data_IF_371447386832
#
_entry.id   IF_371447386832
#
_cell.length_a   1.000
_cell.length_b   1.000
_cell.length_c   1.000
_cell.angle_alpha   90.00
_cell.angle_beta   90.00
_cell.angle_gamma   90.00
#
_symmetry.space_group_name_H-M   'P 1'
#
loop_
_entity.id
_entity.type
_entity.pdbx_description
1 polymer ?
#
# COMPACT_ATOMS: atom_id res chain seq x y z
N UNK A 1 -7.95 -12.59 -38.35
CA UNK A 1 -7.84 -11.51 -37.92
C UNK A 1 -9.38 -10.92 -37.38
N UNK A 2 -9.12 -10.81 -36.14
CA UNK A 2 -10.89 -9.58 -35.93
C UNK A 2 -11.17 -8.56 -36.35
N UNK A 3 -12.24 -7.90 -36.74
CA UNK A 3 -11.94 -6.63 -36.97
C UNK A 3 -13.53 -6.10 -36.24
N UNK A 4 -13.84 -5.23 -35.73
CA UNK A 4 -14.74 -5.05 -34.79
C UNK A 4 -15.58 -3.54 -35.53
N UNK A 5 -17.02 -3.96 -35.65
CA UNK A 5 -17.84 -2.78 -36.14
C UNK A 5 -18.11 -1.96 -35.73
N UNK A 6 -17.37 -1.34 -35.14
CA UNK A 6 -17.50 0.10 -33.92
C UNK A 6 -15.96 0.07 -33.62
N UNK A 7 -15.52 1.15 -32.53
CA UNK A 7 -14.71 1.74 -32.15
C UNK A 7 -14.81 1.33 -30.54
N UNK A 8 -13.55 0.06 -30.63
CA UNK A 8 -14.02 -0.15 -28.87
C UNK A 8 -12.36 0.03 -28.78
N UNK A 9 -12.17 0.22 -27.83
CA UNK A 9 -10.65 0.53 -27.06
C UNK A 9 -10.67 -1.16 -26.55
N UNK A 10 -9.40 -1.51 -27.70
CA UNK A 10 -9.18 -3.08 -26.94
C UNK A 10 -7.51 -3.15 -26.52
N UNK A 11 -7.28 -3.61 -25.45
CA UNK A 11 -6.23 -3.43 -25.42
C UNK A 11 -5.51 -5.28 -24.66
N UNK A 12 -4.16 -5.09 -24.61
CA UNK A 12 -3.32 -6.75 -24.20
C UNK A 12 -3.98 -6.86 -23.16
N UNK A 13 -4.61 -8.47 -23.08
CA UNK A 13 -5.20 -8.90 -21.46
C UNK A 13 -6.22 -8.61 -22.04
N UNK A 14 -7.36 -8.26 -22.33
CA UNK A 14 -8.88 -8.15 -22.59
C UNK A 14 -9.58 -9.17 -23.33
N UNK A 15 -10.14 -9.90 -22.66
CA UNK A 15 -10.96 -10.82 -23.54
C UNK A 15 -12.20 -11.00 -24.02
N UNK A 16 -12.36 -11.31 -25.08
CA UNK A 16 -13.35 -11.51 -26.38
C UNK A 16 -14.10 -12.66 -25.73
N UNK A 17 -15.51 -12.50 -25.75
CA UNK A 17 -16.31 -13.58 -24.99
C UNK A 17 -17.43 -13.35 -26.27
N UNK A 18 -18.18 -14.74 -26.28
CA UNK A 18 -19.37 -14.54 -27.21
C UNK A 18 -20.59 -13.97 -26.21
N UNK A 19 -21.51 -13.05 -27.29
CA UNK A 19 -22.39 -12.92 -26.28
C UNK A 19 -23.39 -14.12 -25.48
N UNK A 20 -24.10 -13.88 -24.57
CA UNK A 20 -24.59 -15.01 -23.68
C UNK A 20 -23.11 -16.16 -22.93
N UNK A 21 -22.14 -16.24 -23.07
CA UNK A 21 -20.81 -16.68 -22.24
C UNK A 21 -19.84 -15.50 -21.91
N UNK A 22 -20.61 -14.09 -21.10
CA UNK A 22 -19.48 -13.21 -20.39
C UNK A 22 -19.48 -13.68 -19.36
N UNK A 23 -17.98 -13.66 -19.26
CA UNK A 23 -17.16 -13.94 -17.79
C UNK A 23 -17.64 -12.99 -17.45
N UNK A 24 -17.23 -13.06 -15.78
CA UNK A 24 -17.81 -12.44 -14.58
C UNK A 24 -16.85 -11.02 -14.86
N UNK A 25 -16.68 -10.21 -14.59
CA UNK A 25 -16.00 -8.51 -14.67
C UNK A 25 -16.45 -7.76 -13.63
N UNK A 26 -15.56 -8.02 -12.70
CA UNK A 26 -15.09 -7.37 -10.88
C UNK A 26 -13.76 -7.30 -10.90
N UNK A 27 -14.06 -6.83 -9.67
CA UNK A 27 -12.38 -6.31 -9.20
C UNK A 27 -12.45 -7.41 -7.42
N UNK A 28 -13.81 -8.17 -7.39
CA UNK A 28 -13.97 -9.15 -5.94
C UNK A 28 -14.07 -9.77 -6.36
N UNK A 29 -13.54 -11.35 -6.17
CA UNK A 29 -14.37 -12.69 -6.04
C UNK A 29 -13.74 -13.63 -5.07
N UNK A 30 -14.27 -14.81 -4.63
CA UNK A 30 -13.85 -15.65 -3.62
C UNK A 30 -13.04 -16.89 -4.86
N UNK A 31 -11.74 -17.47 -4.27
CA UNK A 31 -10.99 -18.39 -4.63
C UNK A 31 -10.63 -19.13 -3.55
N UNK A 32 -10.28 -20.26 -3.96
CA UNK A 32 -9.26 -21.96 -3.04
C UNK A 32 -8.20 -21.23 -3.53
N UNK A 33 -7.18 -21.30 -2.55
CA UNK A 33 -5.86 -20.89 -2.97
C UNK A 33 -5.21 -21.64 -1.76
N UNK A 34 -4.12 -22.18 -2.76
CA UNK A 34 -2.69 -23.15 -2.39
C UNK A 34 -1.95 -22.27 -1.89
N UNK A 35 -0.99 -21.57 -0.36
CA UNK A 35 0.00 -21.11 -0.44
C UNK A 35 1.39 -22.34 -0.96
N UNK A 36 2.26 -21.90 -1.47
CA UNK A 36 3.30 -22.49 -2.04
C UNK A 36 4.68 -21.87 -1.27
N UNK A 37 4.73 -20.56 -0.73
CA UNK A 37 5.46 -20.08 0.05
C UNK A 37 5.99 -20.07 1.70
N UNK A 38 7.15 -20.17 1.94
CA UNK A 38 7.70 -20.22 2.98
C UNK A 38 6.86 -19.24 4.04
N UNK A 39 7.64 -17.99 3.77
CA UNK A 39 6.56 -16.43 3.99
C UNK A 39 4.74 -16.74 3.89
N UNK A 40 4.19 -16.43 5.47
CA UNK A 40 3.07 -16.64 5.46
C UNK A 40 2.19 -15.81 4.42
N UNK A 41 1.16 -16.04 4.06
CA UNK A 41 0.29 -15.11 2.88
C UNK A 41 -0.07 -14.11 4.44
N UNK A 42 -0.07 -12.59 3.79
CA UNK A 42 -0.90 -12.03 4.85
C UNK A 42 -1.96 -10.96 4.41
N UNK A 43 -2.68 -10.85 4.40
CA UNK A 43 -4.03 -9.83 4.26
C UNK A 43 -3.93 -8.70 4.28
N UNK A 44 -4.25 -8.26 3.44
CA UNK A 44 -3.68 -6.69 2.62
C UNK A 44 -2.70 -6.59 1.82
N UNK A 45 -1.83 -7.31 2.08
CA UNK A 45 -0.58 -7.16 1.37
C UNK A 45 -0.92 -7.28 -0.31
N UNK A 46 0.02 -6.54 -1.01
CA UNK A 46 0.16 -6.44 -2.27
C UNK A 46 0.56 -7.20 -3.03
N UNK A 47 0.11 -8.10 -4.31
CA UNK A 47 0.96 -8.97 -4.93
C UNK A 47 0.24 -9.07 -6.40
N UNK A 48 1.32 -9.51 -7.49
CA UNK A 48 0.69 -9.56 -8.83
C UNK A 48 -0.10 -10.96 -8.97
N UNK A 49 -1.33 -10.75 -9.62
CA UNK A 49 -1.73 -11.85 -9.50
C UNK A 49 -2.45 -12.02 -11.46
N UNK A 50 -2.03 -13.19 -11.89
CA UNK A 50 -1.90 -13.72 -13.10
C UNK A 50 -2.62 -14.77 -13.13
N UNK A 51 -3.88 -14.44 -14.12
CA UNK A 51 -4.84 -15.12 -14.55
C UNK A 51 -4.91 -15.16 -16.12
N UNK A 52 -4.84 -16.01 -16.70
CA UNK A 52 -5.00 -15.93 -18.57
C UNK A 52 -3.48 -15.46 -18.86
N UNK A 53 -4.53 -13.90 -19.63
CA UNK A 53 -3.35 -12.92 -20.54
C UNK A 53 -3.46 -11.91 -19.32
N UNK A 54 -4.06 -11.94 -18.52
CA UNK A 54 -4.16 -10.67 -17.43
C UNK A 54 -3.23 -10.82 -16.29
N UNK A 55 -2.49 -9.66 -16.34
CA UNK A 55 -1.55 -9.33 -15.03
C UNK A 55 -1.61 -7.82 -14.17
N UNK A 56 -2.62 -8.25 -12.95
CA UNK A 56 -2.83 -6.78 -12.25
C UNK A 56 -2.54 -7.04 -11.08
N UNK A 57 -2.34 -5.94 -10.35
CA UNK A 57 -2.01 -6.23 -8.66
C UNK A 57 -3.01 -6.39 -7.80
N UNK A 58 -2.94 -7.29 -6.82
CA UNK A 58 -4.19 -7.60 -6.42
C UNK A 58 -3.70 -8.01 -4.43
N UNK A 59 -4.88 -8.24 -3.84
CA UNK A 59 -4.84 -8.72 -2.32
C UNK A 59 -5.76 -9.20 -1.83
N UNK A 60 -4.92 -10.62 -0.77
CA UNK A 60 -6.12 -10.64 0.06
C UNK A 60 -6.71 -10.75 0.89
N UNK A 61 -8.05 -9.88 0.87
CA UNK A 61 -8.31 -9.02 1.42
C UNK A 61 -8.78 -9.84 3.10
N UNK A 62 -9.48 -10.86 3.13
CA UNK A 62 -10.13 -11.99 4.07
C UNK A 62 -9.84 -13.28 3.79
N UNK A 63 -8.86 -14.20 4.69
CA UNK A 63 -9.00 -15.34 4.90
C UNK A 63 -10.17 -15.82 5.64
N UNK A 64 -11.21 -16.90 4.77
CA UNK A 64 -12.40 -17.33 5.15
C UNK A 64 -12.13 -18.56 6.92
N UNK A 65 -11.27 -19.73 5.56
CA UNK A 65 -11.22 -20.63 6.61
C UNK A 65 -9.91 -21.55 5.83
N UNK A 66 -9.14 -22.47 6.80
CA UNK A 66 -8.37 -23.30 6.32
C UNK A 66 -9.00 -24.46 5.79
N UNK A 67 -8.40 -25.64 5.03
CA UNK A 67 -8.95 -26.44 4.80
C UNK A 67 -7.86 -27.56 5.25
N UNK A 68 -8.10 -28.78 5.82
CA UNK A 68 -6.79 -29.59 5.80
C UNK A 68 -6.81 -30.34 4.99
N UNK A 69 -5.98 -30.61 4.36
CA UNK A 69 -5.94 -31.46 2.88
C UNK A 69 -5.94 -32.84 3.30
N UNK A 70 -5.09 -32.95 4.74
CA UNK A 70 -5.78 -34.79 4.50
C UNK A 70 -7.34 -34.92 5.46
N UNK A 71 -7.71 -34.87 5.85
CA UNK A 71 -9.14 -34.60 6.98
C UNK A 71 -10.40 -33.75 6.04
N UNK A 72 -9.93 -32.92 4.80
CA UNK A 72 -11.00 -31.58 4.35
C UNK A 72 -11.78 -31.01 5.77
N UNK A 73 -11.32 -31.14 6.63
CA UNK A 73 -12.07 -29.98 7.65
C UNK A 73 -11.61 -28.98 7.61
N UNK A 74 -12.34 -27.66 7.84
CA UNK A 74 -12.33 -26.60 7.98
C UNK A 74 -12.42 -25.57 9.23
N UNK A 75 -10.94 -24.98 9.27
CA UNK A 75 -10.85 -24.29 10.75
C UNK A 75 -10.84 -22.86 10.36
N UNK A 76 -10.96 -21.83 11.30
CA UNK A 76 -10.74 -20.02 10.97
C UNK A 76 -9.30 -19.72 11.31
N UNK A 77 -9.19 -19.17 10.28
CA UNK A 77 -7.44 -18.92 9.92
C UNK A 77 -7.46 -17.45 9.49
N UNK A 78 -6.26 -16.40 9.98
CA UNK A 78 -5.79 -15.43 9.68
C UNK A 78 -4.55 -15.02 8.46
N UNK A 79 -3.98 -16.18 8.68
CA UNK A 79 -2.88 -16.30 7.70
C UNK A 79 -2.93 -17.76 6.79
N UNK A 80 -1.67 -18.02 5.74
CA UNK A 80 -2.13 -19.16 5.38
C UNK A 80 -0.30 -19.45 5.25
N UNK A 81 0.01 -21.02 5.82
CA UNK A 81 1.21 -21.62 5.96
C UNK A 81 1.64 -22.49 4.82
N UNK A 82 3.25 -22.28 4.16
CA UNK A 82 3.37 -22.72 3.31
C UNK A 82 2.55 -24.31 2.91
N UNK A 83 2.48 -24.52 1.98
CA UNK A 83 1.13 -25.83 1.70
C UNK A 83 -0.19 -26.29 1.86
N UNK A 84 -0.90 -24.90 2.71
CA UNK A 84 -1.67 -24.94 3.02
C UNK A 84 -2.90 -24.24 2.00
N UNK A 85 -3.85 -24.97 1.86
CA UNK A 85 -4.87 -24.40 1.02
C UNK A 85 -5.92 -23.89 1.98
N UNK A 86 -6.56 -22.25 2.12
CA UNK A 86 -7.32 -21.89 1.94
C UNK A 86 -8.66 -21.00 0.99
N UNK A 87 -9.83 -21.02 1.62
CA UNK A 87 -10.81 -19.93 1.25
C UNK A 87 -10.44 -18.75 1.22
N UNK A 88 -9.88 -17.91 0.60
CA UNK A 88 -9.73 -16.00 0.41
C UNK A 88 -10.70 -15.74 -0.34
N UNK A 89 -10.91 -14.04 -0.14
CA UNK A 89 -11.12 -13.47 -0.73
C UNK A 89 -10.21 -12.82 -1.38
N UNK A 90 -10.31 -12.58 -2.59
CA UNK A 90 -8.99 -11.80 -3.50
C UNK A 90 -9.78 -10.18 -4.34
N UNK A 91 -8.99 -9.31 -3.70
CA UNK A 91 -9.39 -7.59 -4.55
C UNK A 91 -8.62 -7.80 -5.45
N UNK A 92 -8.23 -6.89 -6.72
CA UNK A 92 -7.89 -6.46 -7.62
C UNK A 92 -7.61 -4.99 -7.93
N UNK A 93 -7.20 -4.42 -7.88
CA UNK A 93 -6.80 -2.79 -8.46
C UNK A 93 -7.89 -2.28 -9.34
N UNK A 94 -8.04 -3.28 -10.48
CA UNK A 94 -8.87 -2.75 -11.49
C UNK A 94 -9.99 -3.90 -11.50
N UNK A 95 -11.07 -3.79 -12.24
CA UNK A 95 -11.73 -5.42 -12.47
C UNK A 95 -11.23 -6.09 -13.70
N UNK A 96 -11.23 -7.19 -13.85
CA UNK A 96 -10.76 -8.14 -14.51
C UNK A 96 -12.00 -9.30 -14.89
N UNK A 97 -11.83 -9.25 -16.31
CA UNK A 97 -12.52 -10.96 -16.76
C UNK A 97 -12.05 -12.35 -15.94
N UNK A 98 -13.00 -12.95 -15.65
CA UNK A 98 -12.58 -13.90 -15.02
C UNK A 98 -14.16 -15.07 -14.98
N UNK A 99 -13.99 -16.33 -14.26
CA UNK A 99 -14.70 -17.18 -14.73
C UNK A 99 -14.81 -18.25 -13.51
N UNK A 100 -15.56 -19.32 -13.10
CA UNK A 100 -15.46 -20.15 -12.23
C UNK A 100 -14.58 -20.97 -12.73
N UNK A 101 -13.69 -21.46 -12.22
CA UNK A 101 -12.70 -22.69 -12.65
C UNK A 101 -13.57 -23.84 -13.02
N UNK A 102 -14.91 -24.15 -12.30
CA UNK A 102 -15.47 -25.34 -13.04
C UNK A 102 -16.03 -24.50 -14.42
N UNK A 103 -16.64 -24.01 -14.43
CA UNK A 103 -17.17 -23.30 -16.11
C UNK A 103 -15.56 -23.44 -16.77
N UNK A 104 -14.64 -22.61 -16.46
CA UNK A 104 -13.63 -22.32 -17.33
C UNK A 104 -12.09 -22.35 -16.79
N UNK A 105 -11.34 -23.17 -16.67
CA UNK A 105 -10.17 -23.39 -16.34
C UNK A 105 -9.30 -22.42 -16.60
N UNK A 106 -9.11 -21.90 -17.87
CA UNK A 106 -7.87 -21.38 -18.50
C UNK A 106 -8.23 -19.59 -17.49
N UNK A 107 -9.70 -19.26 -17.38
CA UNK A 107 -9.62 -18.01 -16.70
C UNK A 107 -10.67 -18.10 -15.34
N UNK A 108 -10.53 -19.01 -14.67
CA UNK A 108 -10.82 -18.96 -13.59
C UNK A 108 -9.39 -19.95 -12.78
N UNK A 109 -8.63 -20.12 -13.24
CA UNK A 109 -7.39 -20.41 -12.29
C UNK A 109 -6.23 -19.14 -12.14
N UNK A 110 -5.91 -18.76 -11.35
CA UNK A 110 -4.66 -17.31 -11.35
C UNK A 110 -3.57 -18.04 -10.64
N UNK A 111 -2.38 -17.67 -10.54
CA UNK A 111 -1.15 -17.70 -9.49
C UNK A 111 -1.27 -16.21 -8.93
N UNK A 112 -0.70 -16.15 -7.71
CA UNK A 112 -0.09 -14.88 -7.21
C UNK A 112 1.52 -14.94 -7.35
N UNK A 113 1.80 -13.88 -7.31
CA UNK A 113 3.59 -13.38 -7.66
C UNK A 113 4.08 -12.62 -6.99
N UNK A 114 5.26 -12.82 -6.36
CA UNK A 114 5.89 -11.84 -5.28
C UNK A 114 6.34 -10.69 -6.32
N UNK A 115 5.80 -9.27 -6.10
CA UNK A 115 6.58 -7.85 -6.89
C UNK A 115 7.37 -7.79 -6.97
N UNK A 116 8.60 -8.62 -5.54
CA UNK A 116 10.12 -7.90 -5.76
C UNK A 116 10.96 -9.32 -6.55
N UNK A 117 10.90 -10.76 -5.77
CA UNK A 117 11.39 -11.74 -6.59
C UNK A 117 10.72 -11.98 -7.53
N UNK A 118 9.58 -11.97 -8.02
CA UNK A 118 8.77 -12.55 -9.18
C UNK A 118 8.59 -13.88 -8.85
N UNK A 119 8.78 -14.40 -7.68
CA UNK A 119 8.23 -15.68 -7.10
C UNK A 119 7.03 -15.94 -7.25
N UNK A 120 6.52 -17.23 -7.83
CA UNK A 120 5.03 -17.69 -7.60
C UNK A 120 4.63 -18.25 -6.13
N UNK A 121 3.88 -17.57 -5.52
CA UNK A 121 3.89 -17.41 -3.66
C UNK A 121 2.94 -18.60 -3.62
N UNK A 122 1.96 -18.15 -4.40
CA UNK A 122 0.86 -19.42 -4.53
C UNK A 122 -0.61 -19.50 -5.84
N UNK A 123 -0.66 -20.40 -6.03
CA UNK A 123 -1.74 -21.13 -6.82
C UNK A 123 -3.16 -21.19 -6.67
N UNK A 124 -4.23 -20.69 -7.23
CA UNK A 124 -5.82 -20.70 -7.01
C UNK A 124 -6.36 -20.59 -8.30
N UNK A 125 -7.65 -21.13 -7.70
CA UNK A 125 -9.24 -21.62 -8.58
C UNK A 125 -10.12 -20.62 -8.03
N UNK A 126 -11.09 -20.20 -8.91
CA UNK A 126 -11.96 -19.13 -8.41
C UNK A 126 -13.19 -19.82 -8.46
N UNK A 127 -13.95 -19.49 -7.68
CA UNK A 127 -14.96 -20.36 -7.25
C UNK A 127 -16.32 -19.63 -7.95
N UNK A 128 -16.64 -18.00 -7.56
CA UNK A 128 -17.53 -17.27 -7.68
C UNK A 128 -17.35 -15.87 -7.51
N UNK A 129 -17.39 -15.22 -8.56
CA UNK A 129 -17.51 -13.18 -8.35
C UNK A 129 -17.99 -12.53 -6.69
N UNK A 130 -17.97 -11.68 -6.15
CA UNK A 130 -18.77 -10.92 -5.23
C UNK A 130 -19.40 -9.82 -5.59
N UNK A 131 -20.39 -9.84 -5.48
CA UNK A 131 -21.86 -9.09 -5.85
C UNK A 131 -21.76 -7.24 -5.75
N UNK A 132 -20.81 -7.36 -4.43
CA UNK A 132 -20.42 -5.96 -3.95
C UNK A 132 -19.62 -4.79 -4.71
N UNK A 133 -18.79 -5.58 -5.88
CA UNK A 133 -18.04 -4.74 -6.46
C UNK A 133 -18.57 -4.49 -7.62
N UNK A 134 -19.88 -5.08 -7.92
CA UNK A 134 -20.31 -4.13 -9.61
C UNK A 134 -21.05 -3.14 -9.71
N UNK A 135 -21.50 -2.74 -8.32
CA UNK A 135 -22.15 -1.47 -8.25
C UNK A 135 -21.40 0.02 -7.32
N UNK A 136 -20.13 -0.48 -7.77
CA UNK A 136 -18.85 0.88 -7.40
C UNK A 136 -19.06 1.40 -8.50
N UNK A 137 -19.60 2.35 -9.37
CA UNK A 137 -19.01 3.51 -10.33
C UNK A 137 -18.70 4.70 -9.54
N UNK A 138 -17.02 4.81 -10.07
CA UNK A 138 -16.52 6.19 -9.89
C UNK A 138 -17.43 7.05 -10.46
N UNK A 139 -17.79 7.87 -9.61
CA UNK A 139 -18.63 9.48 -10.06
C UNK A 139 -17.46 10.61 -10.20
N UNK A 140 -17.65 10.59 -11.60
CA UNK A 140 -16.51 11.83 -11.76
C UNK A 140 -17.76 13.08 -11.46
N UNK A 141 -16.87 13.78 -10.55
CA UNK A 141 -17.60 15.43 -9.90
C UNK A 141 -16.92 16.58 -10.57
N UNK A 142 -17.19 17.72 -11.29
CA UNK A 142 -16.99 18.85 -11.66
C UNK A 142 -15.42 19.39 -11.09
N UNK A 143 -15.79 19.36 -9.49
CA UNK A 143 -15.06 20.25 -8.92
C UNK A 143 -14.19 18.83 -8.92
N UNK A 144 -13.03 18.54 -9.35
CA UNK A 144 -11.60 17.84 -9.09
C UNK A 144 -10.48 18.09 -8.21
N UNK A 145 -9.78 17.05 -8.76
CA UNK A 145 -8.29 17.70 -8.10
C UNK A 145 -7.28 18.98 -8.72
N UNK A 146 -7.12 18.92 -10.35
CA UNK A 146 -7.07 20.12 -10.59
C UNK A 146 -7.76 22.03 -10.33
N UNK A 147 -9.11 21.51 -10.10
CA UNK A 147 -9.34 22.79 -9.88
C UNK A 147 -9.29 22.95 -8.21
N UNK A 148 -9.16 21.87 -7.54
CA UNK A 148 -8.69 21.81 -5.75
C UNK A 148 -7.24 22.61 -5.54
N UNK A 149 -6.47 21.96 -6.19
CA UNK A 149 -5.16 22.37 -6.68
C UNK A 149 -5.02 24.02 -7.02
N UNK A 150 -5.46 24.45 -7.99
CA UNK A 150 -5.59 25.87 -8.78
C UNK A 150 -6.12 26.86 -7.42
N UNK A 151 -7.39 25.88 -7.69
CA UNK A 151 -7.72 27.16 -6.12
C UNK A 151 -6.85 27.19 -4.68
N UNK A 152 -5.99 26.42 -4.45
CA UNK A 152 -4.40 26.74 -3.51
C UNK A 152 -3.71 27.29 -4.10
N UNK A 153 -3.32 27.20 -5.10
CA UNK A 153 -1.83 27.70 -5.46
C UNK A 153 -0.96 26.65 -5.60
N UNK A 154 -1.30 25.74 -5.26
CA UNK A 154 0.16 24.43 -5.10
C UNK A 154 -0.38 23.13 -6.09
N UNK A 155 0.60 22.86 -5.96
CA UNK A 155 0.95 21.54 -6.50
C UNK A 155 0.26 20.09 -5.05
N UNK A 156 -0.59 19.48 -5.28
CA UNK A 156 -0.83 18.50 -4.15
C UNK A 156 0.34 16.95 -4.57
N UNK A 157 1.10 16.71 -3.40
CA UNK A 157 1.94 15.40 -3.18
C UNK A 157 1.80 15.15 -2.57
N UNK A 158 2.16 13.74 -2.16
CA UNK A 158 2.29 13.13 -0.84
C UNK A 158 3.90 12.90 -0.66
N UNK A 159 4.55 13.17 0.60
CA UNK A 159 5.70 13.17 1.10
C UNK A 159 5.67 12.12 2.43
N UNK A 160 6.65 10.74 1.84
CA UNK A 160 6.57 9.87 2.77
C UNK A 160 7.42 9.46 3.38
N UNK A 161 7.67 9.86 4.70
CA UNK A 161 9.05 9.31 5.65
C UNK A 161 8.90 7.92 6.19
N UNK A 162 9.68 7.42 5.90
CA UNK A 162 10.07 5.95 6.52
C UNK A 162 11.81 5.61 7.21
N UNK A 163 11.90 5.09 8.21
CA UNK A 163 12.77 5.18 9.26
C UNK A 163 12.73 4.19 10.70
N UNK A 164 13.56 4.38 11.31
CA UNK A 164 13.30 3.32 12.29
C UNK A 164 12.80 4.21 13.73
N UNK A 165 12.22 4.01 14.85
CA UNK A 165 11.77 4.91 15.76
C UNK A 165 12.96 5.82 16.25
N UNK A 166 12.12 7.04 16.40
CA UNK A 166 13.81 7.88 17.05
C UNK A 166 14.55 8.25 16.01
N UNK A 167 14.30 8.12 14.52
CA UNK A 167 15.46 8.16 13.80
C UNK A 167 15.26 10.19 13.41
N UNK A 168 14.15 10.80 13.80
CA UNK A 168 13.70 11.91 13.20
C UNK A 168 12.53 12.49 12.07
N UNK A 169 11.59 11.23 11.67
CA UNK A 169 10.58 11.41 10.85
C UNK A 169 9.95 12.42 11.20
N UNK A 170 9.15 12.98 12.56
CA UNK A 170 8.07 13.54 12.65
C UNK A 170 8.79 14.89 13.33
N UNK A 171 9.87 14.87 13.43
CA UNK A 171 11.02 16.46 13.78
C UNK A 171 10.89 16.93 12.38
N UNK A 172 11.43 15.92 11.30
CA UNK A 172 11.71 16.85 9.94
C UNK A 172 10.83 16.94 9.02
N UNK A 173 9.61 16.21 9.44
CA UNK A 173 8.02 16.94 8.68
C UNK A 173 7.24 18.01 9.58
N UNK A 174 7.77 18.15 10.97
CA UNK A 174 6.71 19.28 11.59
C UNK A 174 7.76 20.47 11.01
N UNK A 175 9.24 20.80 10.86
CA UNK A 175 9.99 21.67 10.14
C UNK A 175 9.47 21.89 8.78
N UNK A 176 9.01 20.90 8.14
CA UNK A 176 8.68 21.24 6.62
C UNK A 176 7.31 21.55 6.73
N UNK A 177 6.25 21.26 7.76
CA UNK A 177 4.89 21.81 7.75
C UNK A 177 5.28 23.46 8.45
N UNK A 178 5.98 23.85 9.41
CA UNK A 178 6.07 25.06 9.39
C UNK A 178 6.65 25.76 8.27
N UNK A 179 7.49 25.55 7.75
CA UNK A 179 7.97 26.15 6.65
C UNK A 179 6.84 26.38 5.62
N UNK A 180 6.42 25.45 5.05
CA UNK A 180 4.77 25.37 4.13
C UNK A 180 3.86 26.25 4.52
N UNK A 181 3.71 25.82 5.80
CA UNK A 181 2.53 27.05 6.08
C UNK A 181 3.05 28.50 6.15
N UNK A 182 4.29 28.83 6.47
CA UNK A 182 4.99 30.14 6.54
C UNK A 182 4.82 30.72 4.90
N UNK A 183 4.76 29.93 4.24
CA UNK A 183 4.79 30.19 2.65
C UNK A 183 2.92 29.95 2.00
N UNK A 184 2.55 30.18 2.97
CA UNK A 184 1.20 29.75 2.30
C UNK A 184 0.39 28.15 2.31
N UNK A 185 0.92 27.85 1.61
CA UNK A 185 0.87 26.41 1.40
C UNK A 185 0.19 25.78 2.71
N UNK A 186 -1.03 24.88 2.22
CA UNK A 186 -1.91 24.23 2.87
C UNK A 186 -1.23 22.44 2.80
N UNK A 187 -0.69 22.12 3.96
CA UNK A 187 -0.19 21.01 4.50
C UNK A 187 -0.95 20.18 5.57
N UNK A 188 -0.62 19.16 5.41
CA UNK A 188 -1.10 18.10 6.69
C UNK A 188 -0.16 17.06 7.14
N UNK A 189 0.30 16.57 8.95
CA UNK A 189 1.00 15.72 8.78
C UNK A 189 0.01 15.03 9.02
N UNK A 190 0.34 13.08 8.67
CA UNK A 190 -0.27 11.92 9.02
C UNK A 190 1.21 11.33 10.03
N UNK A 191 0.53 11.36 10.96
CA UNK A 191 1.85 10.55 11.73
C UNK A 191 1.12 9.36 12.71
N UNK A 192 2.43 8.29 13.26
CA UNK A 192 2.08 7.13 13.33
C UNK A 192 1.19 7.12 14.76
N UNK A 193 1.27 7.71 15.83
CA UNK A 193 0.81 7.70 17.20
C UNK A 193 -0.89 8.25 16.85
N UNK A 194 -0.91 9.39 16.38
CA UNK A 194 -2.02 10.47 15.96
C UNK A 194 -3.06 9.33 15.23
N UNK A 195 -2.81 8.40 13.97
CA UNK A 195 -3.78 8.09 13.26
C UNK A 195 -4.02 6.62 14.24
N UNK A 196 -3.20 6.17 15.10
CA UNK A 196 -3.41 4.91 15.97
C UNK A 196 -4.14 5.16 17.29
N UNK A 197 -4.43 6.50 17.46
CA UNK A 197 -5.53 6.63 18.31
C UNK A 197 -7.29 7.08 17.62
N UNK A 198 -6.79 7.10 17.02
CA UNK A 198 -8.41 7.58 16.19
C UNK A 198 -8.63 6.59 14.60
N UNK A 199 -8.31 6.32 13.78
CA UNK A 199 -8.64 5.69 12.60
C UNK A 199 -8.02 4.31 12.55
N UNK A 200 -7.46 3.95 13.03
CA UNK A 200 -6.49 2.88 13.49
C UNK A 200 -6.72 2.07 14.63
N UNK A 201 -7.27 2.41 15.78
CA UNK A 201 -7.46 1.97 17.02
C UNK A 201 -7.50 0.71 17.16
N UNK A 202 -7.95 0.28 16.59
CA UNK A 202 -8.75 -1.45 16.17
C UNK A 202 -7.10 -2.23 15.77
N UNK A 203 -5.97 -1.69 15.58
CA UNK A 203 -4.96 -2.14 14.90
C UNK A 203 -4.04 -2.11 15.68
N UNK A 204 -3.52 -3.29 16.47
CA UNK A 204 -2.19 -3.72 17.25
C UNK A 204 -0.97 -3.48 16.51
N UNK A 205 0.19 -4.28 16.68
CA UNK A 205 1.48 -4.14 16.52
C UNK A 205 1.91 -5.67 15.51
N UNK A 206 1.60 -5.92 15.52
CA UNK A 206 1.70 -7.74 15.09
C UNK A 206 1.93 -7.51 13.44
N UNK A 207 2.60 -8.12 12.08
CA UNK A 207 2.58 -7.58 10.60
C UNK A 207 1.85 -7.57 10.44
N UNK A 208 0.52 -8.56 10.22
CA UNK A 208 -0.56 -7.71 9.63
C UNK A 208 -0.85 -6.90 10.03
N UNK A 209 -1.20 -6.33 10.97
CA UNK A 209 -1.87 -4.75 11.71
C UNK A 209 -1.28 -3.66 11.44
N UNK A 210 0.30 -4.07 11.12
CA UNK A 210 1.35 -3.15 10.44
C UNK A 210 1.10 -2.64 8.85
N UNK A 211 0.79 -3.81 8.21
CA UNK A 211 0.20 -3.97 6.91
C UNK A 211 -1.05 -3.30 6.38
N UNK A 212 -2.40 -3.43 7.15
CA UNK A 212 -3.47 -2.39 7.27
C UNK A 212 -3.21 -0.97 7.80
N UNK A 213 -2.70 -0.73 8.60
CA UNK A 213 -2.12 0.37 8.79
C UNK A 213 -1.57 1.22 8.45
N UNK A 214 -0.76 0.54 7.14
CA UNK A 214 -0.17 1.16 6.02
C UNK A 214 -1.18 1.46 4.57
N UNK A 215 -1.62 0.51 4.47
CA UNK A 215 -2.78 0.83 3.50
C UNK A 215 -3.86 1.96 4.09
N UNK A 216 -4.29 1.97 4.97
CA UNK A 216 -5.28 2.67 5.28
C UNK A 216 -4.90 3.89 5.60
N UNK A 217 -3.65 4.00 5.82
CA UNK A 217 -3.20 5.60 5.93
C UNK A 217 -2.62 6.21 4.55
N UNK A 218 -2.01 5.10 3.57
CA UNK A 218 -2.34 5.48 1.67
C UNK A 218 -2.98 5.83 1.15
N UNK A 219 -4.57 5.06 1.40
CA UNK A 219 -5.90 5.60 0.85
C UNK A 219 -5.89 7.31 1.79
N UNK A 220 -6.33 7.33 2.72
CA UNK A 220 -6.45 8.90 3.55
C UNK A 220 -5.36 10.08 2.73
N UNK A 221 -4.23 9.32 3.03
CA UNK A 221 -2.94 10.58 1.78
C UNK A 221 -3.29 10.88 0.49
N UNK A 222 -3.79 9.61 -0.08
CA UNK A 222 -4.40 9.90 -1.53
C UNK A 222 -5.50 10.56 -1.28
N UNK A 223 -6.91 11.00 -0.89
CA UNK A 223 -8.18 11.73 -0.82
C UNK A 223 -7.69 13.11 -0.21
N UNK A 224 -6.66 12.69 0.98
CA UNK A 224 -6.11 14.33 1.03
C UNK A 224 -5.60 15.43 0.27
N UNK A 225 -4.27 13.97 -0.66
CA UNK A 225 -3.98 14.89 -1.79
C UNK A 225 -4.66 15.35 -2.96
N UNK A 226 -5.78 14.74 -3.02
CA UNK A 226 -7.03 14.82 -3.83
C UNK A 226 -7.93 15.48 -3.36
N UNK A 227 -8.11 16.28 -2.42
CA UNK A 227 -8.47 17.04 -1.65
C UNK A 227 -7.55 18.72 -1.94
N UNK A 228 -6.69 18.23 -2.68
CA UNK A 228 -5.44 19.98 -3.19
C UNK A 228 -4.47 19.90 -1.80
N UNK A 229 -4.08 19.16 -0.78
CA UNK A 229 -3.00 18.95 -0.14
C UNK A 229 -1.95 18.59 -0.49
N UNK A 230 -0.67 18.97 0.30
CA UNK A 230 0.64 18.39 0.55
C UNK A 230 0.10 17.73 1.96
N UNK A 231 0.91 16.39 1.88
CA UNK A 231 0.51 15.19 3.30
C UNK A 231 1.71 14.92 3.06
N UNK A 232 2.18 15.00 4.60
CA UNK A 232 3.78 14.48 5.03
C UNK A 232 3.26 13.11 5.96
N UNK A 233 3.18 12.22 5.54
CA UNK A 233 3.03 11.22 6.28
C UNK A 233 4.51 10.68 6.93
N UNK A 234 4.53 10.46 8.20
CA UNK A 234 5.19 10.15 9.22
C UNK A 234 4.93 8.86 9.74
N UNK A 235 5.35 7.93 9.28
CA UNK A 235 5.34 6.20 9.85
C UNK A 235 6.58 5.58 9.86
N UNK A 236 6.95 4.41 10.64
CA UNK A 236 8.11 3.88 10.45
C UNK A 236 8.24 2.83 9.38
N UNK A 237 7.15 2.64 8.55
CA UNK A 237 6.87 1.43 7.32
C UNK A 237 7.84 0.40 7.21
N UNK A 238 8.39 -0.20 8.37
CA UNK A 238 9.42 -0.95 8.31
C UNK A 238 9.56 -1.62 6.74
N UNK A 239 8.09 -1.80 6.09
CA UNK A 239 8.43 -3.60 5.19
C UNK A 239 8.27 -2.89 3.71
N UNK A 240 8.94 -3.25 2.59
CA UNK A 240 8.96 -3.02 1.58
C UNK A 240 8.25 -2.99 0.71
N UNK A 241 7.44 -3.97 0.74
CA UNK A 241 6.11 -4.15 0.03
C UNK A 241 4.76 -2.99 0.23
N UNK A 242 5.17 -2.55 2.04
CA UNK A 242 3.79 -1.97 2.12
C UNK A 242 4.40 -0.24 1.66
N UNK A 243 5.63 -0.09 1.97
CA UNK A 243 5.81 1.07 0.94
C UNK A 243 5.21 1.26 -0.57
N UNK A 244 5.68 0.56 -1.05
CA UNK A 244 5.11 0.05 -2.34
C UNK A 244 3.80 0.15 -2.77
N UNK A 245 2.92 -0.21 -1.96
CA UNK A 245 1.38 -0.50 -1.82
C UNK A 245 1.25 1.19 -1.59
N UNK A 246 2.17 1.76 -0.83
CA UNK A 246 1.40 2.80 -0.84
C UNK A 246 1.83 3.98 -1.45
N UNK A 247 2.70 3.69 -2.63
CA UNK A 247 3.13 4.32 -3.78
C UNK A 247 2.17 4.03 -5.09
N UNK A 248 1.67 2.45 -5.13
CA UNK A 248 0.51 2.58 -5.79
C UNK A 248 -0.90 3.06 -5.58
N UNK A 249 -0.97 3.29 -4.38
CA UNK A 249 -2.23 3.50 -3.27
C UNK A 249 -2.31 5.48 -3.95
N UNK A 250 -1.09 5.97 -4.04
CA UNK A 250 -1.30 7.35 -4.50
C UNK A 250 -1.32 7.41 -6.29
N UNK A 251 -1.46 6.58 -6.84
CA UNK A 251 -1.92 6.62 -8.50
C UNK A 251 -0.96 7.30 -8.84
N UNK A 252 -1.99 8.62 -9.52
CA UNK A 252 -0.74 9.34 -10.34
C UNK A 252 -0.68 10.83 -9.27
N UNK A 253 -1.06 10.78 -8.38
CA UNK A 253 -0.61 11.61 -7.27
C UNK A 253 1.16 11.74 -7.19
N UNK A 254 1.40 12.61 -6.97
CA UNK A 254 3.64 12.72 -7.10
C UNK A 254 3.59 12.19 -5.52
N UNK A 255 4.50 11.00 -5.48
CA UNK A 255 4.56 10.09 -4.14
C UNK A 255 5.86 10.40 -4.16
N UNK A 256 7.21 10.79 -2.71
CA UNK A 256 7.85 10.95 -2.63
C UNK A 256 8.27 10.45 -1.42
N UNK A 257 9.23 9.11 -1.59
CA UNK A 257 9.64 8.10 -0.32
C UNK A 257 11.05 8.83 0.09
N UNK A 258 10.87 9.83 1.29
CA UNK A 258 12.03 9.74 2.39
C UNK A 258 12.63 9.02 3.03
N UNK A 259 13.79 8.62 3.14
CA UNK A 259 14.29 7.35 3.76
C UNK A 259 15.15 8.27 5.13
N UNK A 260 14.61 8.73 6.30
CA UNK A 260 15.35 8.92 7.12
C UNK A 260 16.61 7.83 7.85
N UNK A 261 17.32 7.66 7.40
CA UNK A 261 18.62 6.61 7.37
C UNK A 261 19.55 7.30 8.90
N UNK A 262 19.07 6.63 10.07
CA UNK A 262 19.81 6.96 11.46
C UNK A 262 19.91 5.48 12.16
N UNK A 263 21.30 5.29 12.39
CA UNK A 263 21.70 4.33 12.84
C UNK A 263 21.09 4.05 13.80
N UNK A 264 21.12 2.48 14.44
CA UNK A 264 19.55 1.62 15.34
C UNK A 264 20.19 2.50 16.83
N UNK A 265 21.84 2.67 16.90
CA UNK A 265 22.44 2.64 18.25
C UNK A 265 21.86 4.62 18.34
N UNK A 266 22.08 5.27 17.15
CA UNK A 266 21.61 6.60 17.59
C UNK A 266 20.28 6.76 18.01
N UNK A 267 18.93 6.10 17.45
CA UNK A 267 17.85 5.90 17.42
C UNK A 267 17.60 5.50 19.39
N UNK A 268 18.70 4.80 19.62
CA UNK A 268 18.13 4.13 21.03
C UNK A 268 19.20 4.91 21.90
N UNK A 269 19.79 5.99 21.50
CA UNK A 269 20.53 6.75 22.39
C UNK A 269 19.39 7.65 22.53
N UNK A 270 18.70 8.04 21.67
CA UNK A 270 17.72 9.41 21.63
C UNK A 270 16.27 9.14 22.56
N UNK A 271 15.85 8.02 22.42
CA UNK A 271 15.36 6.89 22.94
C UNK A 271 14.37 8.19 23.98
N UNK A 272 13.24 9.10 22.93
CA UNK A 272 12.53 10.28 23.55
C UNK A 272 11.04 9.77 24.56
N UNK A 273 10.69 8.07 23.75
CA UNK A 273 9.41 8.17 24.28
C UNK A 273 9.77 6.92 25.07
N UNK A 274 11.17 6.37 25.38
CA UNK A 274 11.22 4.92 26.58
C UNK A 274 11.37 3.84 25.98
N UNK A 275 10.74 3.80 24.58
CA UNK A 275 10.47 2.33 24.02
C UNK A 275 11.48 1.66 23.51
N UNK A 276 12.92 1.82 23.25
CA UNK A 276 13.89 1.72 22.62
C UNK A 276 14.56 0.63 24.08
N UNK A 277 14.44 1.49 25.29
CA UNK A 277 14.56 0.96 26.62
C UNK A 277 13.61 -0.30 27.59
N UNK A 278 11.98 -0.01 27.09
CA UNK A 278 10.96 -1.12 27.17
C UNK A 278 11.60 -2.61 26.26
N UNK A 279 11.49 -2.05 25.01
CA UNK A 279 11.49 -3.62 23.90
C UNK A 279 12.86 -4.36 24.64
N UNK A 280 14.45 -3.92 24.85
CA UNK A 280 15.23 -4.21 25.43
C UNK A 280 15.21 -4.94 26.55
N UNK A 281 14.56 -4.55 27.15
CA UNK A 281 13.65 -5.35 28.42
C UNK A 281 12.28 -6.64 28.41
N UNK A 282 11.80 -6.54 26.86
CA UNK A 282 11.24 -7.75 26.63
C UNK A 282 9.53 -7.06 27.06
N UNK A 283 9.45 -6.12 27.72
CA UNK A 283 8.35 -5.06 28.10
C UNK A 283 7.27 -4.76 26.62
N UNK A 284 8.03 -4.64 25.84
CA UNK A 284 7.00 -4.44 23.99
C UNK A 284 7.66 -5.84 23.28
N UNK A 285 6.61 -6.13 22.83
CA UNK A 285 7.15 -7.32 21.28
C UNK A 285 7.30 -6.77 20.21
N UNK A 286 7.67 -7.52 19.34
CA UNK A 286 7.45 -7.25 17.97
C UNK A 286 8.23 -5.75 17.84
N UNK A 287 9.12 -5.18 18.15
CA UNK A 287 9.54 -3.72 18.33
C UNK A 287 10.29 -3.72 16.97
N UNK A 288 10.03 -2.85 15.61
CA UNK A 288 10.88 -2.76 14.79
C UNK A 288 12.29 -2.09 15.21
N UNK A 289 13.51 -2.90 14.69
CA UNK A 289 15.00 -2.83 15.05
C UNK A 289 15.64 -3.31 16.26
N UNK A 290 14.76 -3.79 17.11
CA UNK A 290 14.98 -4.72 18.12
C UNK A 290 14.71 -6.31 18.03
N UNK A 291 13.34 -6.92 17.87
CA UNK A 291 12.42 -7.74 18.15
C UNK A 291 11.75 -8.21 16.32
N UNK A 292 11.64 -6.97 15.73
CA UNK A 292 10.99 -6.87 14.37
C UNK A 292 12.38 -6.34 13.24
N UNK A 293 12.01 -7.04 12.23
CA UNK A 293 13.11 -6.48 11.17
C UNK A 293 12.19 -5.05 10.59
N UNK A 294 13.64 -3.90 9.84
CA UNK A 294 13.26 -3.04 9.27
C UNK A 294 14.12 -3.05 8.15
N UNK A 295 13.15 -3.07 7.07
CA UNK A 295 13.74 -3.34 5.61
C UNK A 295 14.29 -1.80 4.95
N UNK A 296 15.32 -1.22 4.74
CA UNK A 296 15.74 -0.13 4.44
C UNK A 296 15.31 0.06 3.39
N UNK A 297 14.95 1.13 2.75
CA UNK A 297 14.85 1.56 0.88
C UNK A 297 15.84 1.14 0.39
N UNK A 298 15.81 0.54 -0.42
CA UNK A 298 17.15 0.64 -1.44
C UNK A 298 17.27 1.47 -2.41
N UNK A 299 16.15 2.12 -3.10
CA UNK A 299 16.41 3.02 -3.95
C UNK A 299 14.97 4.10 -3.52
N UNK A 300 15.40 4.98 -2.38
CA UNK A 300 14.73 5.82 -1.75
C UNK A 300 14.34 7.11 -3.33
N UNK A 301 13.36 8.08 -3.37
CA UNK A 301 13.61 9.50 -3.96
C UNK A 301 14.59 10.21 -3.21
N UNK A 302 14.66 10.56 -2.01
CA UNK A 302 15.37 11.16 -1.31
C UNK A 302 16.07 10.10 0.18
N UNK A 303 17.35 10.34 -0.05
CA UNK A 303 17.80 9.79 2.14
C UNK A 303 18.11 11.63 2.30
N UNK A 304 17.62 10.89 3.35
CA UNK A 304 18.11 12.06 4.75
C UNK A 304 19.12 11.16 5.92
N UNK A 305 20.32 11.75 5.89
CA UNK A 305 21.28 11.01 7.22
C UNK A 305 20.90 11.92 8.25
N UNK A 306 19.86 10.61 9.04
CA UNK A 306 20.03 11.50 10.44
C UNK A 306 21.07 10.82 11.64
N UNK A 307 21.45 12.12 12.54
CA UNK A 307 22.48 11.79 13.04
C UNK A 307 23.98 12.39 12.86
N UNK A 308 23.79 12.30 11.27
CA UNK A 308 24.98 13.30 10.91
C UNK A 308 24.71 14.79 10.72
N UNK A 309 23.18 15.02 10.36
CA UNK A 309 23.16 16.25 9.92
C UNK A 309 21.93 16.62 11.15
N UNK A 310 22.26 18.06 10.97
CA UNK A 310 20.83 19.18 11.84
C UNK A 310 19.89 18.66 11.71
N UNK A 311 18.46 18.26 12.41
CA UNK A 311 17.26 18.14 11.93
C UNK A 311 16.72 19.32 11.05
N UNK A 312 17.23 21.12 11.14
CA UNK A 312 16.73 22.13 10.88
C UNK A 312 17.33 21.96 9.39
N UNK A 313 18.55 21.74 9.01
CA UNK A 313 19.48 21.10 7.82
C UNK A 313 18.62 20.51 7.17
N UNK A 314 18.68 19.59 7.26
CA UNK A 314 17.60 17.98 6.48
C UNK A 314 16.42 18.61 6.20
N UNK A 315 15.51 19.47 6.60
CA UNK A 315 14.40 19.84 6.17
C UNK A 315 14.30 20.58 5.34
N UNK A 316 15.59 21.92 5.60
CA UNK A 316 16.02 23.14 4.60
C UNK A 316 16.48 22.38 3.04
N UNK A 317 17.13 21.33 3.39
CA UNK A 317 17.80 20.76 2.18
C UNK A 317 16.45 20.00 1.17
N UNK A 318 15.70 19.38 2.16
CA UNK A 318 14.53 18.35 1.52
C UNK A 318 13.29 19.27 1.07
N UNK A 319 13.22 20.63 1.63
CA UNK A 319 12.21 21.53 1.01
C UNK A 319 12.76 22.42 -0.07
N UNK A 320 13.70 22.79 -0.11
CA UNK A 320 14.86 23.40 -1.56
C UNK A 320 14.17 21.74 -2.68
N UNK A 321 14.65 20.81 -2.28
CA UNK A 321 14.40 19.72 -3.14
C UNK A 321 13.13 19.39 -3.77
N UNK A 322 11.96 19.88 -3.00
CA UNK A 322 10.88 18.56 -3.21
C UNK A 322 9.78 19.68 -3.34
N UNK A 323 10.26 21.25 -2.95
CA UNK A 323 8.71 22.14 -2.85
C UNK A 323 10.18 23.69 -3.47
N UNK A 324 10.53 23.63 -4.26
CA UNK A 324 11.05 24.59 -5.04
C UNK A 324 10.61 24.90 -6.03
N UNK A 325 9.20 25.81 -5.54
CA UNK A 325 7.93 26.45 -6.42
C UNK A 325 8.39 27.93 -6.90
N UNK A 326 9.88 27.85 -7.46
CA UNK A 326 10.32 29.54 -7.86
C UNK A 326 10.27 28.87 -10.06
N UNK A 327 9.46 27.98 -9.99
CA UNK A 327 9.62 27.88 -11.72
C UNK A 327 8.23 27.79 -11.95
N UNK A 328 7.00 28.12 -11.17
CA UNK A 328 5.75 28.26 -11.59
C UNK A 328 4.88 29.39 -11.55
N UNK A 329 5.85 30.46 -10.99
CA UNK A 329 5.12 31.46 -11.60
C UNK A 329 6.12 32.50 -12.91
N UNK A 330 5.28 31.87 -14.08
CA UNK A 330 5.42 32.85 -15.06
C UNK A 330 3.69 33.09 -15.33
N UNK A 331 3.47 34.51 -15.29
CA UNK A 331 2.56 35.23 -15.71
C UNK A 331 2.29 35.68 -16.75
#
# INVERSE_FOLDING_TARGET
TIVLDREVDVSRGDVLAHPGEVPDFSNQFQARLVWMNEEQAMPGRSYLLKLGSQVVPASITALKFRTNVNTLEESAAKTLEMNEVGTVTIATDKPIAFDSYGSNALTGSFILIDRISNATLGAGVIDFGLRRAQNLSYQNFDVNRKVRAELKGQVPQIVWFTGLSGSGKSTVANLIEKRLTADGRHAYILDGDNVRHGLNKDLGFTDEDRVENVRRVGEVARLMADAGLIVLVSFISPFTNERRLAREIAGDIRFTEVYVNTPLEVCEARDPKGLYAKARRGEIKNFTGISSPYEAPEHPDVTLHGGLYDPVQMAEDLYARIFDFSSSYSI
#
